data_IF_472677562289
#
_entry.id   IF_472677562289
#
_cell.length_a   1.000
_cell.length_b   1.000
_cell.length_c   1.000
_cell.angle_alpha   90.00
_cell.angle_beta   90.00
_cell.angle_gamma   90.00
#
_symmetry.space_group_name_H-M   'P 1'
#
loop_
_entity.id
_entity.type
_entity.pdbx_description
1 polymer ?
#
# COMPACT_ATOMS: atom_id res chain seq x y z
N UNK A 1 -5.71 8.09 41.27
CA UNK A 1 -5.62 7.54 39.68
C UNK A 1 -4.63 8.50 39.45
N UNK A 2 -4.33 7.40 38.33
CA UNK A 2 -3.17 7.55 37.38
C UNK A 2 -3.66 7.47 35.74
N UNK A 3 -3.22 8.60 35.30
CA UNK A 3 -3.91 8.39 33.35
C UNK A 3 -2.85 7.75 32.93
N UNK A 4 -3.34 6.48 32.21
CA UNK A 4 -2.52 5.60 31.24
C UNK A 4 -2.48 6.30 29.80
N UNK A 5 -1.95 7.37 29.43
CA UNK A 5 -1.47 7.62 28.28
C UNK A 5 -0.48 6.56 27.37
N UNK A 6 -0.85 6.06 27.03
CA UNK A 6 -0.22 5.56 26.04
C UNK A 6 0.05 5.80 24.51
N UNK A 7 1.26 6.39 24.48
CA UNK A 7 1.39 6.86 22.73
C UNK A 7 2.35 5.86 22.16
N UNK A 8 1.52 4.75 21.20
CA UNK A 8 2.05 4.40 20.69
C UNK A 8 2.54 5.06 19.38
N UNK A 9 3.63 4.73 18.83
CA UNK A 9 4.08 5.14 17.75
C UNK A 9 3.63 4.37 17.14
N UNK A 10 3.42 5.33 15.42
CA UNK A 10 3.10 4.57 14.02
C UNK A 10 4.41 4.24 13.09
N UNK A 11 4.59 3.29 12.82
CA UNK A 11 5.84 2.32 12.35
C UNK A 11 5.39 2.00 10.94
N UNK A 12 5.35 2.86 9.80
CA UNK A 12 4.92 2.47 8.01
C UNK A 12 6.03 2.14 7.39
N UNK A 13 6.68 0.90 6.89
CA UNK A 13 7.80 0.82 6.24
C UNK A 13 7.52 0.69 5.07
N UNK A 14 7.35 1.52 4.60
CA UNK A 14 7.16 1.77 2.87
C UNK A 14 8.79 1.59 2.01
N UNK A 15 8.98 0.67 1.33
CA UNK A 15 9.70 0.35 0.02
C UNK A 15 8.90 0.57 -1.07
N UNK A 16 9.43 1.98 -1.55
CA UNK A 16 8.90 2.14 -3.37
C UNK A 16 9.99 2.13 -3.90
N UNK A 17 10.29 1.68 -5.37
CA UNK A 17 10.96 1.99 -6.44
C UNK A 17 9.87 2.65 -7.68
N UNK A 18 10.51 2.94 -8.56
CA UNK A 18 9.77 3.76 -10.02
C UNK A 18 10.30 2.98 -10.93
N UNK A 19 9.39 2.70 -11.41
CA UNK A 19 9.66 1.66 -12.93
C UNK A 19 9.41 2.54 -14.16
N UNK A 20 10.72 3.10 -14.54
CA UNK A 20 10.52 3.75 -15.92
C UNK A 20 11.48 3.30 -16.99
N UNK A 21 10.71 2.38 -17.78
CA UNK A 21 11.12 1.44 -19.38
C UNK A 21 12.29 2.67 -19.92
N UNK A 22 13.60 3.38 -19.48
CA UNK A 22 14.13 4.02 -20.47
C UNK A 22 15.47 4.70 -19.64
N UNK A 23 15.85 4.80 -18.51
CA UNK A 23 17.00 5.30 -17.75
C UNK A 23 17.63 4.11 -16.79
N UNK A 24 19.26 4.47 -17.44
CA UNK A 24 20.04 3.02 -16.45
C UNK A 24 20.06 2.95 -15.42
N UNK A 25 19.77 3.59 -14.72
CA UNK A 25 19.49 3.27 -12.98
C UNK A 25 18.18 3.87 -12.38
N UNK A 26 17.28 3.47 -11.44
CA UNK A 26 16.14 3.84 -11.05
C UNK A 26 16.83 4.74 -9.42
N UNK A 27 16.30 5.77 -9.67
CA UNK A 27 16.56 6.58 -8.67
C UNK A 27 15.47 5.75 -7.04
N UNK A 28 16.45 5.28 -6.24
CA UNK A 28 16.31 4.69 -5.30
C UNK A 28 15.23 5.55 -4.27
N UNK A 29 14.58 5.23 -3.59
CA UNK A 29 13.36 6.04 -2.47
C UNK A 29 14.17 5.48 -1.10
N UNK A 30 13.72 6.23 -0.07
CA UNK A 30 14.62 5.23 1.12
C UNK A 30 13.72 6.24 2.02
N UNK A 31 13.19 5.31 3.08
CA UNK A 31 13.20 6.18 4.16
C UNK A 31 13.64 6.99 4.85
N UNK A 32 13.21 8.15 5.16
CA UNK A 32 14.27 9.13 6.40
C UNK A 32 13.23 9.19 7.30
N UNK A 33 14.35 8.30 8.50
CA UNK A 33 13.50 8.71 9.97
C UNK A 33 13.67 9.92 10.41
N UNK A 34 12.93 11.22 10.31
CA UNK A 34 13.48 12.53 10.69
C UNK A 34 13.07 12.48 12.33
N UNK A 35 14.61 12.39 12.58
CA UNK A 35 14.42 12.58 13.86
C UNK A 35 14.77 13.86 14.25
N UNK A 36 14.00 14.89 15.26
CA UNK A 36 14.01 15.93 14.98
C UNK A 36 14.39 16.21 16.61
N UNK A 37 15.90 16.59 16.75
CA UNK A 37 16.83 16.75 17.70
C UNK A 37 15.61 17.55 18.72
N UNK A 38 14.98 17.06 19.49
CA UNK A 38 14.22 17.46 20.85
C UNK A 38 15.08 17.10 21.67
N UNK A 39 15.58 17.87 22.76
CA UNK A 39 16.65 17.33 24.41
C UNK A 39 15.51 17.03 25.17
N UNK A 40 14.26 17.22 24.83
CA UNK A 40 13.04 16.25 26.00
C UNK A 40 12.86 15.27 26.02
N UNK A 41 12.80 14.53 26.69
CA UNK A 41 12.41 13.11 27.32
C UNK A 41 11.24 12.82 26.97
N UNK A 42 10.10 13.36 25.58
CA UNK A 42 8.97 13.39 25.24
C UNK A 42 9.14 12.46 23.89
N UNK A 43 8.61 11.02 23.95
CA UNK A 43 8.64 10.21 23.44
C UNK A 43 8.08 11.11 22.15
N UNK A 44 8.66 11.61 20.70
CA UNK A 44 7.98 12.01 19.92
C UNK A 44 7.49 10.78 18.79
N UNK A 45 6.06 10.85 18.37
CA UNK A 45 5.97 9.53 17.36
C UNK A 45 6.80 9.77 16.46
N UNK A 46 7.31 8.50 15.62
CA UNK A 46 8.32 8.91 14.98
C UNK A 46 7.16 9.07 13.44
N UNK A 47 7.65 10.28 12.76
CA UNK A 47 6.29 10.39 11.69
C UNK A 47 7.25 9.93 10.38
N UNK A 48 6.91 9.08 9.56
CA UNK A 48 7.87 8.39 8.26
C UNK A 48 7.17 9.19 7.13
N UNK A 49 7.83 9.53 6.43
CA UNK A 49 7.31 10.19 5.55
C UNK A 49 7.80 9.95 4.00
N UNK A 50 7.27 9.11 2.87
CA UNK A 50 7.34 8.46 1.56
C UNK A 50 8.35 9.87 0.91
N UNK A 51 9.34 9.33 0.45
CA UNK A 51 10.33 9.91 0.12
C UNK A 51 10.80 9.06 -1.81
N UNK A 52 10.68 10.17 -2.45
CA UNK A 52 9.90 11.27 -2.94
C UNK A 52 8.25 11.07 -2.68
N UNK A 53 7.74 12.67 -1.82
CA UNK A 53 6.52 12.43 -1.79
C UNK A 53 5.42 12.47 -3.06
N UNK A 54 4.79 11.40 -2.96
CA UNK A 54 3.75 11.01 -3.90
C UNK A 54 3.26 12.34 -4.32
N UNK A 55 3.02 13.06 -6.09
CA UNK A 55 2.63 13.93 -5.99
C UNK A 55 1.60 13.35 -7.41
N UNK A 56 0.64 14.30 -7.21
CA UNK A 56 0.13 14.35 -8.60
C UNK A 56 0.54 14.67 -9.64
N UNK A 57 0.48 14.22 -10.70
CA UNK A 57 -0.49 13.38 -11.85
C UNK A 57 -0.49 11.85 -10.95
N UNK A 58 0.74 11.15 -10.25
CA UNK A 58 1.15 9.92 -10.16
C UNK A 58 0.09 8.85 -9.98
N UNK A 59 -0.35 7.83 -10.38
CA UNK A 59 -0.84 6.48 -9.94
C UNK A 59 -0.03 5.63 -8.78
N UNK A 60 -0.45 5.46 -8.04
CA UNK A 60 0.39 4.79 -6.78
C UNK A 60 -0.84 3.44 -6.46
N UNK A 61 0.45 2.18 -6.78
CA UNK A 61 -0.07 0.72 -6.25
C UNK A 61 0.34 0.74 -4.78
N UNK A 62 -0.89 0.76 -3.89
CA UNK A 62 0.04 0.55 -2.53
C UNK A 62 -0.31 -0.76 -1.61
N UNK A 63 0.10 -1.43 -1.23
CA UNK A 63 0.27 -2.64 -0.15
C UNK A 63 -0.05 -2.03 1.27
N UNK A 64 -1.00 -2.82 2.06
CA UNK A 64 -1.12 -2.43 3.53
C UNK A 64 -1.01 -4.16 3.99
N UNK A 65 -0.29 -4.27 5.46
CA UNK A 65 -0.31 -5.84 5.68
C UNK A 65 -1.61 -5.41 6.36
N UNK A 66 -2.23 -6.83 6.24
CA UNK A 66 -2.95 -7.55 7.11
C UNK A 66 -2.82 -8.84 7.68
N UNK A 67 -1.64 -9.05 7.39
CA UNK A 67 -1.30 -10.15 8.43
C UNK A 67 0.16 -10.13 7.89
N UNK A 68 1.74 -9.79 9.08
CA UNK A 68 2.56 -9.83 8.72
C UNK A 68 3.47 -11.00 8.43
N UNK A 69 2.70 -12.25 9.26
CA UNK A 69 3.68 -14.08 9.23
C UNK A 69 2.79 -14.74 9.67
N UNK A 70 3.18 -16.29 9.57
CA UNK A 70 4.67 -16.65 8.68
C UNK A 70 4.21 -16.43 7.10
N UNK A 71 3.18 -16.60 6.69
CA UNK A 71 2.71 -15.97 5.34
C UNK A 71 2.05 -15.03 5.64
N UNK A 72 3.18 -13.60 4.92
CA UNK A 72 2.46 -12.25 4.72
C UNK A 72 1.25 -12.26 3.79
N UNK A 73 0.09 -11.62 4.02
CA UNK A 73 -0.80 -11.06 3.06
C UNK A 73 -1.21 -9.64 3.61
N UNK A 74 -1.44 -9.29 2.19
CA UNK A 74 -1.40 -7.68 1.75
C UNK A 74 -3.19 -7.57 1.12
N UNK A 75 -3.36 -6.23 1.49
CA UNK A 75 -4.76 -5.41 1.22
C UNK A 75 -4.03 -4.69 0.05
N UNK A 76 -4.51 -4.98 -1.20
CA UNK A 76 -4.31 -3.85 -2.39
C UNK A 76 -5.26 -2.67 -2.42
N UNK A 77 -4.38 -1.04 -2.74
CA UNK A 77 -5.22 -0.14 -3.02
C UNK A 77 -4.45 0.27 -4.35
N UNK A 78 -5.37 0.90 -5.26
CA UNK A 78 -5.06 2.21 -5.97
C UNK A 78 -4.78 3.46 -5.09
N UNK A 79 -3.89 4.86 -5.23
CA UNK A 79 -3.87 6.16 -4.64
C UNK A 79 -3.47 6.73 -5.93
N UNK A 80 -4.05 7.76 -6.07
CA UNK A 80 -3.80 8.87 -6.71
C UNK A 80 -3.38 10.51 -5.92
N UNK A 81 -2.41 11.05 -6.17
CA UNK A 81 -2.25 12.43 -5.17
C UNK A 81 -3.61 13.62 -5.57
N UNK A 82 -3.79 14.18 -4.60
CA UNK A 82 -4.76 15.34 -4.64
C UNK A 82 -3.95 16.72 -5.39
N UNK A 83 -3.87 16.99 -6.51
CA UNK A 83 -3.39 18.27 -7.08
C UNK A 83 -2.89 19.64 -6.00
N UNK A 84 -3.97 19.86 -5.28
CA UNK A 84 -3.41 20.52 -4.20
C UNK A 84 -2.55 20.24 -3.16
N UNK A 85 -2.40 18.83 -2.98
CA UNK A 85 -1.66 18.47 -1.61
C UNK A 85 -0.70 18.90 -1.41
N UNK A 86 0.33 18.98 -0.69
CA UNK A 86 1.56 18.94 -0.33
C UNK A 86 1.84 17.95 0.95
N UNK A 87 1.31 17.35 1.58
CA UNK A 87 1.03 16.59 2.43
C UNK A 87 0.84 14.94 2.17
N UNK A 88 0.37 14.22 0.54
CA UNK A 88 0.37 13.38 0.25
C UNK A 88 -1.11 12.76 0.50
N UNK A 89 -1.90 13.93 0.81
CA UNK A 89 -3.19 13.51 0.22
C UNK A 89 -3.85 12.98 -0.40
N UNK A 90 -4.78 12.09 -0.51
CA UNK A 90 -5.30 12.07 -2.09
C UNK A 90 -6.66 11.20 -1.85
N UNK A 91 -6.60 10.21 -2.98
CA UNK A 91 -8.13 9.60 -3.22
C UNK A 91 -7.20 8.32 -3.47
N UNK A 92 -7.61 7.17 -2.16
CA UNK A 92 -7.69 6.13 -2.21
C UNK A 92 -9.02 5.33 -3.00
N UNK A 93 -8.61 4.33 -4.08
CA UNK A 93 -9.52 3.35 -4.19
C UNK A 93 -9.28 1.83 -4.04
N UNK A 94 -9.88 0.84 -3.70
CA UNK A 94 -9.82 -0.14 -3.56
C UNK A 94 -10.98 -1.15 -3.45
N UNK A 95 -11.11 -2.37 -2.97
CA UNK A 95 -12.43 -3.08 -2.79
C UNK A 95 -11.70 -3.76 -1.26
N UNK A 96 -12.99 -3.96 -0.53
CA UNK A 96 -12.96 -4.78 0.86
C UNK A 96 -13.96 -5.64 0.97
N UNK A 97 -13.66 -6.87 1.43
CA UNK A 97 -14.92 -7.46 1.89
C UNK A 97 -15.82 -7.16 3.26
N UNK A 98 -17.38 -7.63 2.97
CA UNK A 98 -18.36 -6.84 3.41
C UNK A 98 -18.71 -8.35 3.75
N UNK A 99 -19.08 -7.51 5.49
CA UNK A 99 -19.44 -8.93 6.78
C UNK A 99 -20.46 -9.83 5.77
N UNK A 100 -21.16 -9.74 4.89
CA UNK A 100 -21.79 -10.67 3.78
C UNK A 100 -20.94 -11.71 3.02
N UNK A 101 -19.62 -11.57 2.87
CA UNK A 101 -18.95 -12.36 2.17
C UNK A 101 -18.73 -12.02 0.66
N UNK A 102 -19.66 -10.85 0.39
CA UNK A 102 -19.34 -9.81 -0.85
C UNK A 102 -18.21 -8.57 -1.30
N UNK A 103 -17.69 -8.78 -2.20
CA UNK A 103 -16.83 -7.74 -1.79
C UNK A 103 -17.03 -6.02 -2.65
N UNK A 104 -16.89 -5.15 -1.85
CA UNK A 104 -17.62 -3.44 -2.19
C UNK A 104 -16.15 -2.83 -2.80
N UNK A 105 -16.87 -2.23 -3.87
CA UNK A 105 -15.72 -0.83 -4.37
C UNK A 105 -15.79 -0.12 -3.42
N UNK A 106 -14.84 0.72 -2.92
CA UNK A 106 -15.04 2.32 -2.07
C UNK A 106 -13.85 2.85 -2.49
N UNK A 107 -14.23 4.46 -2.06
CA UNK A 107 -13.58 5.43 -2.84
C UNK A 107 -13.39 6.01 -1.65
N UNK A 108 -12.07 6.33 -0.99
CA UNK A 108 -11.80 7.26 0.23
C UNK A 108 -10.98 8.57 -0.05
N UNK A 109 -11.89 9.52 -0.25
CA UNK A 109 -11.20 10.72 -1.10
C UNK A 109 -10.22 11.85 -0.22
N UNK A 110 -10.03 11.82 0.87
CA UNK A 110 -9.02 12.31 1.89
C UNK A 110 -7.70 11.03 2.61
N UNK A 111 -7.84 10.50 1.70
CA UNK A 111 -6.46 9.60 2.37
C UNK A 111 -4.85 10.24 2.30
N UNK A 112 -4.37 10.07 3.01
CA UNK A 112 -3.11 10.39 3.29
C UNK A 112 -2.10 9.66 3.51
N UNK A 113 -1.36 9.31 2.22
CA UNK A 113 -0.63 7.98 2.11
C UNK A 113 1.00 8.25 2.80
N UNK A 114 1.20 9.30 3.87
CA UNK A 114 2.27 10.13 4.01
C UNK A 114 1.95 9.51 5.61
N UNK A 115 0.79 9.57 6.40
CA UNK A 115 0.82 9.66 7.60
C UNK A 115 -0.73 8.61 8.00
N UNK A 116 -0.77 7.70 7.24
CA UNK A 116 -1.94 7.02 7.50
C UNK A 116 -1.47 6.04 8.30
N UNK A 117 -3.01 5.60 9.27
CA UNK A 117 -2.58 4.64 10.36
C UNK A 117 -2.46 3.03 9.76
N UNK A 118 -2.90 3.28 8.50
CA UNK A 118 -3.10 2.07 7.79
C UNK A 118 -1.24 1.60 7.82
N UNK A 119 -0.86 0.17 7.98
CA UNK A 119 0.20 -0.27 7.90
C UNK A 119 0.66 -0.56 6.66
N UNK A 120 1.33 0.45 5.65
CA UNK A 120 1.26 0.37 4.38
C UNK A 120 2.76 0.06 4.12
N UNK A 121 3.10 -1.21 3.55
CA UNK A 121 3.85 -1.88 3.15
C UNK A 121 5.06 -0.99 1.71
N UNK A 122 4.09 -1.08 0.87
CA UNK A 122 4.63 -0.88 -0.38
C UNK A 122 3.78 0.44 -0.67
N UNK A 123 4.43 1.20 -1.66
CA UNK A 123 4.00 2.16 -2.26
C UNK A 123 4.66 2.35 -3.85
N UNK A 124 4.47 1.85 -4.81
CA UNK A 124 4.46 1.79 -6.33
C UNK A 124 4.00 3.11 -7.51
N UNK A 125 5.25 3.96 -7.70
CA UNK A 125 3.93 4.72 -8.69
C UNK A 125 4.24 3.49 -9.93
N UNK A 126 3.01 3.59 -10.81
CA UNK A 126 2.82 2.61 -12.09
C UNK A 126 2.34 2.93 -12.95
N UNK A 127 2.14 4.76 -13.26
CA UNK A 127 1.65 5.33 -14.08
C UNK A 127 1.46 7.19 -13.51
N UNK A 128 1.28 7.95 -14.58
CA UNK A 128 0.97 8.75 -14.20
C UNK A 128 -0.60 9.25 -15.06
N UNK A 129 -1.01 9.99 -14.87
CA UNK A 129 -2.13 10.27 -15.17
C UNK A 129 -2.27 11.33 -16.44
N UNK A 130 -2.43 11.25 -17.74
CA UNK A 130 -2.31 11.68 -18.90
C UNK A 130 -2.84 13.34 -18.97
N UNK A 131 -2.31 14.51 -19.52
CA UNK A 131 -2.46 15.75 -19.55
C UNK A 131 -3.99 15.92 -20.19
N UNK A 132 -4.48 15.40 -21.01
CA UNK A 132 -5.68 15.51 -21.98
C UNK A 132 -6.78 15.15 -20.42
N UNK A 133 -6.67 13.92 -19.03
CA UNK A 133 -7.30 13.49 -18.45
C UNK A 133 -6.82 14.15 -16.93
N UNK A 134 -6.21 14.92 -16.74
CA UNK A 134 -5.33 15.30 -15.48
C UNK A 134 -7.22 16.45 -14.92
N UNK A 135 -7.84 16.90 -15.69
CA UNK A 135 -8.79 17.59 -15.37
C UNK A 135 -10.58 16.85 -14.23
N UNK A 136 -10.10 15.49 -14.56
CA UNK A 136 -10.93 14.75 -13.27
C UNK A 136 -10.87 13.40 -13.00
N UNK A 137 -10.84 12.84 -12.31
CA UNK A 137 -10.11 11.50 -11.56
C UNK A 137 -11.39 10.75 -11.59
N UNK A 138 -12.99 11.10 -12.48
CA UNK A 138 -13.99 10.51 -12.49
C UNK A 138 -13.90 9.17 -13.21
N UNK A 139 -12.96 9.68 -14.54
CA UNK A 139 -12.79 8.84 -15.48
C UNK A 139 -12.35 7.56 -15.02
N UNK A 140 -11.34 7.81 -13.80
CA UNK A 140 -10.74 6.69 -13.67
C UNK A 140 -10.87 6.02 -12.03
N UNK A 141 -12.28 6.51 -12.03
CA UNK A 141 -12.99 6.08 -10.78
C UNK A 141 -14.03 4.93 -11.14
N UNK A 142 -14.66 5.83 -12.70
CA UNK A 142 -15.59 5.17 -13.41
C UNK A 142 -15.24 3.89 -14.03
N UNK A 143 -13.68 3.74 -14.26
CA UNK A 143 -13.45 2.29 -14.86
C UNK A 143 -13.39 1.36 -13.51
N UNK A 144 -13.28 1.95 -12.67
CA UNK A 144 -12.40 1.06 -10.83
C UNK A 144 -13.83 0.41 -10.68
N UNK A 145 -14.68 1.36 -10.76
CA UNK A 145 -16.52 1.03 -10.11
C UNK A 145 -16.95 0.29 -11.36
N UNK A 146 -17.02 0.41 -12.21
CA UNK A 146 -18.07 0.46 -13.29
C UNK A 146 -18.05 -0.80 -14.24
N UNK A 147 -16.65 -0.78 -14.45
CA UNK A 147 -16.39 -1.45 -15.76
C UNK A 147 -15.66 -3.25 -15.23
N UNK A 148 -15.31 -3.31 -13.85
CA UNK A 148 -14.81 -4.19 -12.99
C UNK A 148 -16.24 -4.88 -12.34
N UNK A 149 -15.84 -6.46 -12.85
CA UNK A 149 -17.40 -7.21 -12.24
C UNK A 149 -16.62 -7.43 -10.89
N UNK A 150 -17.47 -6.61 -10.02
CA UNK A 150 -17.00 -7.24 -8.67
C UNK A 150 -17.91 -8.65 -8.39
N UNK A 151 -16.62 -9.58 -7.80
CA UNK A 151 -18.02 -10.89 -6.83
C UNK A 151 -16.88 -12.01 -8.31
N UNK A 152 -16.51 -11.77 -9.23
CA UNK A 152 -15.99 -12.16 -10.70
C UNK A 152 -14.76 -12.46 -10.65
N UNK A 153 -14.51 -13.80 -11.04
CA UNK A 153 -12.67 -13.61 -11.67
C UNK A 153 -12.71 -13.43 -12.87
N UNK A 154 -12.16 -11.78 -13.42
CA UNK A 154 -11.73 -12.15 -14.89
C UNK A 154 -11.44 -12.90 -15.40
N UNK A 155 -11.96 -13.07 -16.42
CA UNK A 155 -11.21 -14.09 -17.67
C UNK A 155 -9.97 -14.52 -17.72
N UNK A 156 -8.97 -13.53 -17.80
CA UNK A 156 -7.29 -13.79 -17.77
C UNK A 156 -6.92 -14.05 -16.39
N UNK A 157 -7.38 -14.26 -15.50
CA UNK A 157 -7.27 -14.87 -13.77
C UNK A 157 -8.05 -16.32 -14.03
N UNK A 158 -8.87 -16.79 -14.63
CA UNK A 158 -9.75 -18.10 -14.74
C UNK A 158 -8.84 -18.75 -14.63
N UNK A 159 -8.50 -20.30 -13.56
CA UNK A 159 -8.06 -21.11 -13.15
C UNK A 159 -6.86 -20.43 -12.56
N UNK A 160 -6.19 -19.28 -12.53
CA UNK A 160 -5.10 -19.10 -11.64
C UNK A 160 -5.27 -18.52 -9.83
N UNK A 161 -7.18 -17.98 -10.35
CA UNK A 161 -7.73 -17.55 -9.02
C UNK A 161 -8.41 -18.54 -8.85
N UNK A 162 -8.70 -18.89 -7.74
CA UNK A 162 -9.76 -19.57 -7.04
C UNK A 162 -11.77 -18.88 -6.37
N UNK A 163 -11.04 -17.86 -6.46
CA UNK A 163 -12.02 -17.13 -6.09
C UNK A 163 -11.39 -15.57 -6.29
N UNK A 164 -12.79 -14.34 -6.30
CA UNK A 164 -12.27 -12.58 -6.39
C UNK A 164 -11.81 -12.56 -4.94
N UNK A 165 -10.74 -11.65 -5.05
CA UNK A 165 -9.97 -10.78 -3.76
C UNK A 165 -10.03 -9.42 -4.41
N UNK A 166 -9.60 -8.67 -3.05
CA UNK A 166 -8.75 -6.92 -3.59
C UNK A 166 -7.64 -7.41 -4.69
N UNK A 167 -7.05 -8.37 -3.92
CA UNK A 167 -5.81 -8.79 -4.94
C UNK A 167 -5.88 -8.78 -6.44
N UNK A 168 -7.66 -9.79 -7.31
CA UNK A 168 -7.94 -10.05 -8.27
C UNK A 168 -8.25 -8.80 -8.66
N UNK A 169 -9.02 -8.00 -8.23
CA UNK A 169 -9.28 -6.64 -8.42
C UNK A 169 -8.49 -5.56 -9.08
N UNK A 170 -7.17 -5.65 -8.31
CA UNK A 170 -6.24 -4.48 -8.39
C UNK A 170 -5.65 -5.33 -9.43
N UNK A 171 -5.87 -6.50 -10.21
CA UNK A 171 -5.10 -6.98 -11.42
C UNK A 171 -5.66 -6.44 -12.50
N UNK A 172 -7.31 -6.58 -12.41
CA UNK A 172 -8.10 -5.97 -13.84
C UNK A 172 -8.18 -4.55 -13.59
N UNK A 173 -8.17 -3.95 -12.10
CA UNK A 173 -8.33 -2.53 -11.88
C UNK A 173 -6.62 -2.00 -13.50
N UNK A 174 -5.47 -2.81 -12.96
CA UNK A 174 -4.10 -1.97 -13.50
C UNK A 174 -4.52 -2.41 -15.33
N UNK A 175 -5.11 -3.74 -15.76
CA UNK A 175 -5.21 -4.16 -16.90
C UNK A 175 -6.69 -2.79 -17.54
N UNK A 176 -7.67 -2.63 -16.90
CA UNK A 176 -8.85 -1.85 -17.51
C UNK A 176 -8.24 -0.42 -17.63
N UNK A 177 -7.24 -0.04 -16.60
CA UNK A 177 -6.25 1.50 -16.47
C UNK A 177 -4.96 1.13 -17.84
N UNK A 178 -4.47 0.44 -18.17
CA UNK A 178 -3.85 0.15 -19.56
C UNK A 178 -4.51 0.23 -20.27
N UNK A 179 -5.76 -0.56 -20.91
CA UNK A 179 -6.69 -0.02 -21.60
C UNK A 179 -7.19 0.77 -22.17
N UNK A 180 -7.27 1.58 -20.66
CA UNK A 180 -7.90 3.26 -21.24
C UNK A 180 -6.68 4.34 -21.35
N UNK A 181 -5.51 3.87 -21.43
CA UNK A 181 -4.36 4.43 -21.37
C UNK A 181 -3.91 5.60 -20.15
N UNK A 182 -4.59 4.85 -19.20
CA UNK A 182 -4.28 5.92 -17.78
C UNK A 182 -2.44 5.53 -17.62
N UNK A 183 -2.02 4.77 -17.80
CA UNK A 183 -0.75 4.06 -16.83
C UNK A 183 -0.46 2.50 -18.57
N UNK A 184 0.78 2.86 -18.74
CA UNK A 184 1.78 1.55 -19.26
C UNK A 184 2.07 0.40 -18.23
N UNK A 185 1.42 -0.87 -18.44
CA UNK A 185 1.68 -1.88 -17.55
C UNK A 185 1.69 -3.21 -18.75
N UNK A 186 2.63 -3.49 -19.35
CA UNK A 186 2.59 -4.96 -20.05
C UNK A 186 2.71 -6.11 -20.16
N UNK A 187 2.82 -6.04 -18.58
CA UNK A 187 2.85 -7.82 -17.28
C UNK A 187 2.20 -7.17 -16.17
N UNK A 188 1.03 -7.66 -15.38
CA UNK A 188 0.34 -7.37 -14.71
C UNK A 188 0.70 -7.95 -13.78
N UNK A 189 1.22 -9.58 -14.02
CA UNK A 189 1.60 -10.80 -13.08
C UNK A 189 2.78 -10.29 -12.87
N UNK A 190 3.68 -9.48 -13.42
CA UNK A 190 4.98 -9.18 -13.20
C UNK A 190 5.29 -7.94 -11.50
N UNK A 191 4.08 -7.13 -12.24
CA UNK A 191 3.78 -5.94 -11.09
C UNK A 191 3.41 -6.60 -10.01
N UNK A 192 2.34 -7.34 -9.91
CA UNK A 192 2.38 -8.35 -8.85
C UNK A 192 3.58 -8.71 -7.89
N UNK A 193 4.35 -9.81 -8.45
CA UNK A 193 5.23 -9.66 -7.73
C UNK A 193 6.13 -9.16 -7.39
N UNK A 194 6.79 -7.76 -8.39
CA UNK A 194 7.22 -6.88 -7.47
C UNK A 194 6.92 -6.57 -6.28
N UNK A 195 5.46 -5.96 -6.62
CA UNK A 195 4.97 -5.32 -5.34
C UNK A 195 4.93 -6.13 -4.00
N UNK A 196 4.81 -7.17 -3.92
CA UNK A 196 4.49 -8.59 -3.01
C UNK A 196 5.87 -8.53 -2.57
N UNK A 197 6.64 -8.93 -3.24
CA UNK A 197 8.80 -9.16 -3.37
C UNK A 197 9.10 -7.30 -1.75
N UNK A 198 8.38 -6.21 -2.58
CA UNK A 198 8.78 -5.25 -1.98
C UNK A 198 8.21 -5.12 -0.49
N UNK A 199 6.71 -5.95 -0.81
CA UNK A 199 5.85 -5.62 1.03
C UNK A 199 7.05 -6.80 1.71
N UNK A 200 7.22 -8.26 1.36
CA UNK A 200 7.95 -8.81 1.83
C UNK A 200 8.97 -8.33 2.83
N UNK A 201 10.07 -7.77 1.49
CA UNK A 201 11.12 -6.85 2.43
C UNK A 201 11.25 -6.33 2.99
N UNK A 202 10.41 -5.21 3.05
CA UNK A 202 9.43 -4.02 4.56
C UNK A 202 9.29 -4.93 5.66
N UNK A 203 8.77 -5.91 5.35
CA UNK A 203 8.32 -6.97 6.58
C UNK A 203 9.62 -6.95 7.26
N UNK A 204 10.42 -7.70 6.63
CA UNK A 204 11.82 -8.11 7.05
C UNK A 204 12.81 -7.26 8.12
N UNK A 205 12.47 -5.64 7.28
CA UNK A 205 13.52 -4.87 7.93
C UNK A 205 12.45 -4.29 9.17
N UNK A 206 11.44 -5.09 9.62
CA UNK A 206 10.52 -4.76 10.99
C UNK A 206 11.31 -5.76 12.54
N UNK A 207 12.75 -5.17 13.10
CA UNK A 207 13.07 -5.68 14.44
C UNK A 207 12.24 -5.77 15.12
N UNK A 208 11.00 -5.09 15.16
CA UNK A 208 10.38 -4.52 16.47
C UNK A 208 8.90 -4.58 16.10
N UNK A 209 8.19 -6.12 15.84
CA UNK A 209 6.94 -5.95 15.67
C UNK A 209 5.91 -5.38 17.02
N UNK A 210 6.66 -5.40 18.07
CA UNK A 210 5.68 -4.85 19.32
C UNK A 210 5.09 -3.44 19.39
N UNK A 211 6.03 -2.79 18.29
CA UNK A 211 5.91 -1.67 17.62
C UNK A 211 4.96 -1.34 16.65
N UNK A 212 4.60 -2.42 15.93
CA UNK A 212 4.05 -2.08 15.11
C UNK A 212 2.51 -1.97 15.48
N UNK A 213 1.86 -0.37 15.03
CA UNK A 213 0.38 -0.39 15.74
C UNK A 213 -0.71 -0.97 14.71
N UNK A 214 -0.31 -2.73 15.23
CA UNK A 214 -1.26 -3.54 14.46
C UNK A 214 -2.37 -4.04 15.54
N UNK A 215 -3.68 -4.32 14.81
CA UNK A 215 -4.54 -4.71 16.00
C UNK A 215 -3.82 -6.12 17.00
N UNK A 216 -4.14 -5.87 18.54
CA UNK A 216 -3.66 -6.60 19.46
C UNK A 216 -3.72 -8.15 18.82
N UNK A 217 -4.72 -8.98 18.25
CA UNK A 217 -4.97 -9.81 17.94
C UNK A 217 -4.13 -10.07 16.77
N UNK A 218 -3.14 -9.30 16.12
CA UNK A 218 -2.49 -9.12 15.11
C UNK A 218 -0.94 -9.31 15.40
N UNK A 219 -0.81 -8.57 16.85
CA UNK A 219 0.83 -8.56 18.05
C UNK A 219 1.03 -10.21 18.13
N UNK A 220 -0.05 -10.79 18.74
CA UNK A 220 0.46 -12.47 19.19
C UNK A 220 0.93 -13.47 18.38
N UNK A 221 0.78 -13.09 17.03
CA UNK A 221 1.02 -14.05 16.46
C UNK A 221 2.54 -13.94 16.15
N UNK A 222 2.71 -12.77 15.75
CA UNK A 222 4.16 -12.09 15.59
C UNK A 222 5.28 -12.65 16.78
N UNK A 223 5.19 -12.26 17.63
CA UNK A 223 5.87 -12.53 18.88
C UNK A 223 6.26 -14.02 18.67
N UNK A 224 5.36 -14.82 18.35
CA UNK A 224 5.27 -16.25 18.27
C UNK A 224 6.25 -16.86 17.21
N UNK A 225 6.47 -15.71 15.98
CA UNK A 225 7.31 -16.56 14.75
C UNK A 225 9.05 -15.84 14.83
N UNK A 226 8.99 -14.57 15.72
CA UNK A 226 10.15 -14.20 15.84
C UNK A 226 11.28 -14.74 17.21
N UNK A 227 10.16 -15.69 18.16
CA UNK A 227 10.97 -16.30 18.58
C UNK A 227 10.97 -17.82 18.19
N UNK A 228 10.42 -18.00 17.08
CA UNK A 228 11.22 -19.48 16.49
C UNK A 228 12.47 -18.87 15.81
N UNK A 229 12.50 -17.70 14.75
CA UNK A 229 13.59 -17.18 14.47
C UNK A 229 14.92 -17.78 15.16
N UNK A 230 14.88 -16.57 16.52
CA UNK A 230 15.81 -16.85 17.14
C UNK A 230 16.32 -18.11 17.88
N UNK A 231 15.26 -19.19 17.73
CA UNK A 231 15.83 -20.28 18.18
C UNK A 231 16.61 -20.97 17.05
N UNK A 232 16.77 -20.42 15.64
CA UNK A 232 16.97 -21.70 15.02
C UNK A 232 18.96 -21.15 14.40
N UNK A 233 19.46 -19.68 15.25
CA UNK A 233 20.51 -19.46 15.06
C UNK A 233 21.49 -19.65 16.19
N UNK A 234 21.32 -20.59 17.20
CA UNK A 234 22.14 -21.06 18.36
C UNK A 234 22.77 -22.58 17.63
#
# INVERSE_FOLDING_TARGET
MRPRGSTMGQIIILCCIKRHEHQLQPPTYILETSTAMSTTNTDTPRTLTLKPIVMFPQIVLGLNIVRPFPDPAFHWFLFVANPMSIQGEGTKLHVTDSKNGVWEFEVVTNFTINSSSEAITTALIIGEIPEGKLKDLTGLIDICEHQIKLNEVPAADKGKEPKFTCRVWMKEAVRCLNAAGYLRCTDVDELEKEAIARGCAALEEIDDIDALDIPRSQKRFVAKLHKSKVSHTV
#
